data_IF_774906921743
#
_entry.id   IF_774906921743
#
_cell.length_a   1.000
_cell.length_b   1.000
_cell.length_c   1.000
_cell.angle_alpha   90.00
_cell.angle_beta   90.00
_cell.angle_gamma   90.00
#
_symmetry.space_group_name_H-M   'P 1'
#
loop_
_entity.id
_entity.type
_entity.pdbx_description
1 polymer ?
#
# COMPACT_ATOMS: atom_id res chain seq x y z
N UNK A 1 -22.49 13.92 -24.78
CA UNK A 1 -21.03 14.34 -25.59
C UNK A 1 -20.33 15.35 -24.69
N UNK A 2 -21.49 16.17 -24.40
CA UNK A 2 -21.12 17.64 -23.62
C UNK A 2 -20.89 17.46 -22.31
N UNK A 3 -21.23 16.51 -21.67
CA UNK A 3 -20.94 16.06 -20.31
C UNK A 3 -19.62 15.47 -20.00
N UNK A 4 -19.56 14.46 -20.53
CA UNK A 4 -18.18 13.75 -20.49
C UNK A 4 -16.48 14.88 -20.85
N UNK A 5 -16.58 15.76 -21.89
CA UNK A 5 -15.57 17.01 -22.05
C UNK A 5 -15.04 17.48 -20.89
N UNK A 6 -16.59 17.88 -19.64
CA UNK A 6 -16.33 18.52 -18.25
C UNK A 6 -15.71 17.81 -17.28
N UNK A 7 -15.92 16.32 -17.53
CA UNK A 7 -15.86 15.54 -16.15
C UNK A 7 -14.36 15.22 -16.85
N UNK A 8 -13.70 14.89 -18.14
CA UNK A 8 -12.62 14.53 -18.32
C UNK A 8 -11.68 16.21 -18.46
N UNK A 9 -11.97 16.87 -18.62
CA UNK A 9 -11.58 18.38 -17.49
C UNK A 9 -11.26 18.34 -16.39
N UNK A 10 -12.08 17.86 -15.62
CA UNK A 10 -12.29 17.98 -13.95
C UNK A 10 -11.06 16.85 -13.30
N UNK A 11 -10.96 15.76 -14.32
CA UNK A 11 -9.65 14.89 -13.72
C UNK A 11 -8.43 15.24 -14.19
N UNK A 12 -8.37 16.24 -14.89
CA UNK A 12 -6.83 16.58 -15.73
C UNK A 12 -6.17 18.13 -14.60
N UNK A 13 -7.50 18.47 -13.91
CA UNK A 13 -6.92 19.64 -12.97
C UNK A 13 -6.56 19.17 -11.66
N UNK A 14 -6.30 17.80 -11.23
CA UNK A 14 -6.02 17.24 -10.09
C UNK A 14 -4.33 16.84 -9.70
N UNK A 15 -4.03 16.90 -10.65
CA UNK A 15 -2.51 16.51 -10.97
C UNK A 15 -1.40 17.81 -10.58
N UNK A 16 -1.40 18.32 -9.26
CA UNK A 16 -0.25 19.44 -9.52
C UNK A 16 0.18 19.76 -7.91
N UNK A 17 0.16 18.90 -6.66
CA UNK A 17 0.82 19.77 -5.78
C UNK A 17 1.80 18.12 -4.82
N UNK A 18 2.78 18.65 -4.65
CA UNK A 18 4.19 17.81 -4.30
C UNK A 18 4.09 18.09 -2.78
N UNK A 19 3.56 17.26 -1.61
CA UNK A 19 4.64 17.47 -0.09
C UNK A 19 3.58 16.03 0.21
N UNK A 20 4.52 14.96 1.09
CA UNK A 20 4.18 13.95 1.58
C UNK A 20 4.72 13.86 3.20
N UNK A 21 3.84 12.85 3.92
CA UNK A 21 3.33 12.77 5.45
C UNK A 21 4.95 12.25 5.80
N UNK A 22 5.72 12.74 7.04
CA UNK A 22 6.29 11.90 7.21
C UNK A 22 6.39 10.06 7.70
N UNK A 23 5.26 9.96 8.01
CA UNK A 23 5.07 8.55 7.86
C UNK A 23 5.25 7.58 6.84
N UNK A 24 5.48 7.82 5.54
CA UNK A 24 5.63 7.16 4.58
C UNK A 24 6.71 6.80 4.57
N UNK A 25 7.92 7.54 5.30
CA UNK A 25 9.74 7.35 5.44
C UNK A 25 9.84 6.22 6.51
N UNK A 26 9.09 5.29 6.94
CA UNK A 26 9.21 5.28 8.29
C UNK A 26 9.41 3.49 8.04
N UNK A 27 10.48 3.09 7.96
CA UNK A 27 11.32 1.82 7.99
C UNK A 27 10.73 1.47 6.29
N UNK A 28 10.11 0.45 5.96
CA UNK A 28 9.72 0.26 4.45
C UNK A 28 8.53 1.12 4.01
N UNK A 29 8.58 1.80 4.91
CA UNK A 29 7.36 2.79 4.07
C UNK A 29 5.74 2.39 4.47
N UNK A 30 4.64 2.83 4.38
CA UNK A 30 3.17 2.85 4.81
C UNK A 30 2.84 1.93 4.05
N UNK A 31 2.25 0.66 4.78
CA UNK A 31 1.91 -0.88 4.40
C UNK A 31 0.51 -0.74 3.84
N UNK A 32 0.13 -1.05 2.55
CA UNK A 32 -1.28 -0.97 1.89
C UNK A 32 -2.48 -2.04 2.71
N UNK A 33 -3.37 -1.28 3.50
CA UNK A 33 -4.46 -2.19 3.93
C UNK A 33 -5.49 -3.40 2.78
N UNK A 34 -5.88 -1.88 2.04
CA UNK A 34 -6.87 -2.17 1.37
C UNK A 34 -6.66 -2.46 -0.66
N UNK A 35 -6.70 -3.71 -1.01
CA UNK A 35 -6.45 -4.55 -2.31
C UNK A 35 -7.21 -3.85 -3.42
N UNK A 36 -8.46 -3.69 -3.15
CA UNK A 36 -9.48 -3.57 -3.52
C UNK A 36 -10.71 -2.15 -3.37
N UNK A 37 -11.25 -1.50 -4.57
CA UNK A 37 -12.06 -0.32 -3.66
C UNK A 37 -13.25 -0.78 -3.12
N UNK A 38 -13.69 -2.63 -3.40
CA UNK A 38 -14.87 -2.57 -2.63
C UNK A 38 -14.63 -2.70 -1.22
N UNK A 39 -13.43 -3.50 -0.80
CA UNK A 39 -12.68 -3.20 0.82
C UNK A 39 -12.84 -2.15 1.33
N UNK A 40 -12.08 -1.02 0.26
CA UNK A 40 -11.57 0.30 0.78
C UNK A 40 -12.92 0.63 1.02
N UNK A 41 -14.32 1.01 -0.19
CA UNK A 41 -15.51 1.67 0.25
C UNK A 41 -16.01 1.15 1.81
N UNK A 42 -16.02 0.21 2.41
CA UNK A 42 -16.30 -0.53 3.26
C UNK A 42 -15.15 -0.87 4.87
N UNK A 43 -13.90 0.19 4.59
CA UNK A 43 -13.00 -0.32 5.91
C UNK A 43 -12.61 -0.82 5.77
N UNK A 44 -13.35 -2.30 5.18
CA UNK A 44 -13.24 -3.85 5.43
C UNK A 44 -11.51 -4.20 4.72
N UNK A 45 -10.44 -4.43 6.02
CA UNK A 45 -9.05 -5.20 5.94
C UNK A 45 -8.51 -6.28 4.65
N UNK A 46 -10.03 -6.48 4.27
CA UNK A 46 -9.56 -7.74 2.95
C UNK A 46 -10.15 -9.02 3.66
N UNK A 47 -10.25 -9.20 4.61
CA UNK A 47 -10.45 -10.70 5.16
C UNK A 47 -12.09 -11.01 5.48
N UNK A 48 -13.25 -9.84 5.62
CA UNK A 48 -14.56 -9.97 5.67
C UNK A 48 -15.33 -9.61 4.25
N UNK A 49 -16.37 -10.56 4.05
CA UNK A 49 -17.09 -10.54 2.40
C UNK A 49 -17.20 -9.12 1.89
N UNK A 50 -16.70 -7.98 1.32
CA UNK A 50 -16.70 -6.72 0.60
C UNK A 50 -17.15 -7.08 -0.67
N UNK A 51 -16.84 -7.52 -1.75
CA UNK A 51 -17.05 -7.12 -3.19
C UNK A 51 -18.77 -7.79 -3.33
N UNK A 52 -19.01 -8.68 -3.03
CA UNK A 52 -20.30 -9.30 -2.71
C UNK A 52 -20.84 -10.51 -1.11
N UNK A 53 -22.22 -10.64 -1.73
CA UNK A 53 -22.33 -11.88 -0.64
C UNK A 53 -21.61 -12.53 -0.60
N UNK A 54 -21.30 -12.94 0.91
CA UNK A 54 -20.33 -14.57 1.43
C UNK A 54 -19.04 -14.02 0.14
N UNK A 55 -18.73 -12.78 -0.72
CA UNK A 55 -17.29 -13.04 -1.64
C UNK A 55 -16.49 -11.71 -1.01
N UNK A 56 -15.55 -11.94 -0.34
CA UNK A 56 -14.24 -11.23 -0.74
C UNK A 56 -13.05 -11.30 -2.02
N UNK A 57 -12.61 -10.44 -2.32
CA UNK A 57 -11.51 -10.53 -4.06
C UNK A 57 -10.37 -11.16 -2.83
N UNK A 58 -10.13 -10.20 -1.79
CA UNK A 58 -8.71 -10.72 -0.72
C UNK A 58 -8.52 -11.54 -0.08
N UNK A 59 -9.72 -12.44 -0.13
CA UNK A 59 -9.87 -13.90 0.94
C UNK A 59 -10.03 -14.86 0.41
N UNK A 60 -9.05 -15.91 -0.32
CA UNK A 60 -9.09 -16.90 -0.97
C UNK A 60 -10.26 -17.43 -0.19
N UNK A 61 -10.49 -17.91 0.83
CA UNK A 61 -11.68 -18.32 1.40
C UNK A 61 -12.88 -18.39 1.04
N UNK A 62 -13.32 -17.21 0.38
CA UNK A 62 -14.16 -17.27 -0.37
C UNK A 62 -14.59 -17.81 -1.86
N UNK A 63 -13.48 -17.64 -2.81
CA UNK A 63 -13.31 -18.11 -3.63
C UNK A 63 -13.88 -19.33 -4.07
N UNK A 64 -14.35 -20.25 -3.13
CA UNK A 64 -14.73 -21.60 -4.01
C UNK A 64 -16.04 -21.58 -4.08
N UNK A 65 -16.79 -19.97 -3.68
CA UNK A 65 -18.30 -19.84 -4.12
C UNK A 65 -18.33 -19.03 -5.38
N UNK A 66 -17.41 -18.58 -6.15
CA UNK A 66 -17.43 -18.48 -7.58
C UNK A 66 -17.90 -19.16 -8.18
N UNK A 67 -18.63 -18.68 -8.89
CA UNK A 67 -19.46 -19.09 -10.08
C UNK A 67 -18.89 -19.49 -12.00
N UNK A 68 -17.49 -18.27 -11.83
CA UNK A 68 -17.00 -17.45 -12.97
C UNK A 68 -15.76 -17.30 -12.61
N UNK A 69 -14.66 -17.87 -13.71
CA UNK A 69 -13.18 -17.27 -13.72
C UNK A 69 -13.13 -15.65 -13.16
N UNK A 70 -12.83 -14.94 -12.57
CA UNK A 70 -12.50 -13.66 -12.34
C UNK A 70 -11.37 -12.67 -12.57
N UNK A 71 -11.15 -11.55 -13.31
CA UNK A 71 -10.01 -10.99 -13.46
C UNK A 71 -10.74 -9.54 -12.61
N UNK A 72 -9.70 -8.99 -12.15
CA UNK A 72 -10.08 -7.62 -11.48
C UNK A 72 -9.08 -6.67 -11.31
N UNK A 73 -9.20 -5.50 -11.53
CA UNK A 73 -8.24 -4.40 -11.72
C UNK A 73 -8.66 -3.54 -10.96
N UNK A 74 -7.78 -3.08 -9.80
CA UNK A 74 -8.01 -1.88 -8.49
C UNK A 74 -7.16 -0.67 -8.89
N UNK A 75 -7.62 0.53 -9.04
CA UNK A 75 -6.49 1.80 -9.02
C UNK A 75 -6.90 2.86 -7.99
N UNK A 76 -6.07 3.33 -7.12
CA UNK A 76 -6.03 3.84 -6.17
C UNK A 76 -5.48 5.19 -6.60
N UNK A 77 -5.87 6.27 -6.08
CA UNK A 77 -5.45 7.88 -5.79
C UNK A 77 -5.44 7.93 -4.37
N UNK A 78 -4.66 8.68 -3.44
CA UNK A 78 -4.46 9.05 -2.10
C UNK A 78 -3.41 10.79 -2.49
N UNK A 79 -4.71 11.56 -1.65
CA UNK A 79 -3.76 12.95 -0.91
C UNK A 79 -3.16 12.53 0.16
N UNK A 80 -2.37 13.47 0.80
CA UNK A 80 -1.65 13.61 2.37
C UNK A 80 -1.96 15.16 2.26
N UNK A 81 -2.33 15.79 3.14
CA UNK A 81 -2.07 16.96 3.70
C UNK A 81 -1.58 17.21 5.34
N UNK A 82 -0.51 18.04 5.36
CA UNK A 82 -0.11 18.09 6.99
C UNK A 82 -0.54 19.10 7.37
N UNK A 83 -0.70 19.66 8.52
CA UNK A 83 -1.30 21.10 8.87
C UNK A 83 -0.85 22.43 8.46
N UNK A 84 0.19 22.22 7.86
CA UNK A 84 1.40 23.67 7.56
C UNK A 84 1.16 23.89 6.10
N UNK A 85 0.12 23.13 5.59
CA UNK A 85 -0.74 23.58 4.09
C UNK A 85 0.39 22.88 3.21
N UNK A 86 1.33 22.18 3.25
CA UNK A 86 2.36 20.84 2.15
C UNK A 86 1.52 19.74 2.00
N UNK A 87 0.26 19.68 0.79
CA UNK A 87 -0.22 18.35 0.41
C UNK A 87 0.46 17.74 -0.53
N UNK A 88 0.34 16.58 -0.83
CA UNK A 88 1.32 15.15 -1.39
C UNK A 88 -0.09 14.77 -1.91
N UNK A 89 0.24 14.55 -3.39
CA UNK A 89 -0.58 13.14 -3.57
C UNK A 89 0.16 12.32 -4.43
N UNK A 90 -0.16 10.59 -4.50
CA UNK A 90 0.00 9.66 -5.33
C UNK A 90 -1.17 9.40 -5.93
N UNK A 91 -0.87 8.15 -6.97
CA UNK A 91 -1.69 7.29 -7.98
C UNK A 91 -0.92 6.12 -7.96
N UNK A 92 -1.29 4.73 -7.84
CA UNK A 92 -0.77 3.38 -8.17
C UNK A 92 -1.72 2.35 -8.57
N UNK A 93 -1.38 1.79 -9.35
CA UNK A 93 -2.39 0.00 -9.20
C UNK A 93 -2.63 -0.51 -7.80
N UNK A 94 -3.27 -0.55 -7.34
CA UNK A 94 -4.21 -0.93 -6.21
C UNK A 94 -3.44 -2.54 -6.14
N UNK A 95 -4.21 -3.03 -7.28
CA UNK A 95 -4.34 -4.73 -7.47
C UNK A 95 -4.49 -5.13 -8.68
N UNK A 96 -3.63 -6.16 -9.08
CA UNK A 96 -4.30 -7.06 -10.46
C UNK A 96 -4.57 -8.23 -10.40
N UNK A 97 -6.29 -8.82 -9.90
CA UNK A 97 -5.82 -10.09 -9.61
C UNK A 97 -6.83 -11.03 -10.63
N UNK A 98 -6.67 -12.40 -10.88
CA UNK A 98 -7.12 -13.48 -11.73
C UNK A 98 -7.40 -14.37 -10.86
N UNK A 99 -8.50 -14.78 -10.48
CA UNK A 99 -9.38 -15.67 -9.71
C UNK A 99 -10.08 -16.95 -10.67
N UNK A 100 -9.78 -17.98 -10.26
CA UNK A 100 -10.09 -19.44 -11.32
C UNK A 100 -10.99 -19.92 -9.99
N UNK A 101 -12.07 -20.48 -9.90
CA UNK A 101 -12.87 -21.22 -9.02
C UNK A 101 -12.70 -22.59 -9.84
N UNK A 102 -12.70 -23.90 -8.75
CA UNK A 102 -12.80 -25.29 -10.10
C UNK A 102 -13.77 -26.29 -8.78
N UNK A 103 -15.13 -26.63 -9.42
CA UNK A 103 -15.70 -27.57 -9.00
C UNK A 103 -16.60 -27.15 -7.99
N UNK A 104 -16.65 -25.50 -7.65
CA UNK A 104 -17.18 -24.97 -6.56
C UNK A 104 -16.96 -25.91 -5.04
N UNK A 105 -15.46 -26.66 -5.35
CA UNK A 105 -15.25 -26.71 -4.01
C UNK A 105 -13.31 -26.37 -3.34
N UNK A 106 -12.89 -26.11 -4.70
CA UNK A 106 -11.30 -25.38 -4.84
C UNK A 106 -11.53 -24.34 -5.43
N UNK A 107 -10.47 -23.24 -5.18
CA UNK A 107 -10.10 -21.96 -6.02
C UNK A 107 -8.75 -21.96 -6.16
N UNK A 108 -7.90 -21.42 -7.33
CA UNK A 108 -6.66 -20.70 -7.28
C UNK A 108 -7.12 -19.61 -7.63
N UNK A 109 -5.92 -18.19 -7.52
CA UNK A 109 -5.82 -17.26 -7.71
C UNK A 109 -4.57 -16.70 -7.99
N UNK A 110 -3.85 -15.25 -8.50
CA UNK A 110 -2.79 -14.79 -8.58
C UNK A 110 -3.12 -13.43 -8.18
N UNK A 111 -2.25 -12.33 -7.53
CA UNK A 111 -2.64 -10.64 -7.33
C UNK A 111 -1.63 -10.67 -7.23
N UNK A 112 -1.15 -9.47 -8.24
CA UNK A 112 0.23 -8.26 -7.87
C UNK A 112 -0.85 -7.24 -7.13
N UNK A 113 -0.06 -6.63 -5.97
CA UNK A 113 -0.40 -5.32 -4.99
C UNK A 113 0.95 -4.89 -4.74
N UNK A 114 0.67 -3.63 -4.05
CA UNK A 114 2.26 -2.49 -3.63
C UNK A 114 1.63 -3.17 -1.98
N UNK A 115 3.16 -3.92 -1.55
CA UNK A 115 2.72 -3.91 -0.25
C UNK A 115 3.14 -2.78 0.80
N UNK A 116 3.96 -1.92 0.10
CA UNK A 116 4.47 -0.82 0.80
C UNK A 116 4.68 0.33 -0.10
N UNK A 117 4.53 1.25 -0.21
CA UNK A 117 5.17 2.99 -0.82
C UNK A 117 5.98 3.48 0.09
N UNK A 118 6.60 3.82 0.02
CA UNK A 118 7.85 4.92 -0.24
C UNK A 118 8.10 6.36 -0.92
N UNK A 119 7.62 7.07 -0.01
CA UNK A 119 8.06 8.57 -1.41
C UNK A 119 8.01 9.70 -0.37
N UNK A 120 9.07 10.48 0.22
CA UNK A 120 9.47 11.16 0.37
C UNK A 120 10.09 12.22 -0.26
N UNK A 121 9.86 13.80 -0.07
CA UNK A 121 11.00 14.89 -0.01
C UNK A 121 10.71 15.85 0.62
N UNK A 122 11.55 15.91 1.35
CA UNK A 122 12.12 16.98 2.70
C UNK A 122 13.12 17.90 2.19
N UNK A 123 12.97 18.97 3.03
CA UNK A 123 14.05 20.05 2.62
C UNK A 123 13.87 20.40 4.27
N UNK A 124 15.31 20.15 4.63
CA UNK A 124 15.58 20.55 6.25
C UNK A 124 15.87 22.37 6.04
N UNK A 125 14.80 23.18 6.59
CA UNK A 125 14.89 24.52 6.28
C UNK A 125 15.67 25.81 7.75
N UNK A 126 16.20 24.96 8.50
CA UNK A 126 17.06 25.07 9.28
C UNK A 126 18.55 25.64 8.81
N UNK A 127 18.27 26.33 8.10
CA UNK A 127 19.59 27.02 7.40
C UNK A 127 20.92 27.16 8.57
N UNK A 128 21.67 26.09 8.18
CA UNK A 128 23.07 26.47 8.96
C UNK A 128 24.09 26.96 7.55
N UNK A 129 24.10 28.49 8.19
CA UNK A 129 24.87 28.93 7.02
C UNK A 129 26.30 28.25 6.91
N UNK A 130 26.89 28.27 5.92
CA UNK A 130 28.50 27.93 6.12
C UNK A 130 29.30 28.80 5.60
N UNK A 131 29.95 29.24 6.43
CA UNK A 131 31.23 30.33 6.80
C UNK A 131 32.40 29.85 5.54
N UNK A 132 32.14 30.11 4.77
CA UNK A 132 33.63 29.57 3.57
C UNK A 132 34.08 30.66 2.60
N UNK A 133 35.34 30.65 3.36
CA UNK A 133 36.48 31.95 2.57
C UNK A 133 35.62 33.67 2.62
N UNK A 134 35.48 33.93 4.12
CA UNK A 134 34.70 35.14 4.36
C UNK A 134 33.19 35.56 3.06
N UNK A 135 32.58 34.21 2.74
CA UNK A 135 31.08 34.11 2.22
C UNK A 135 30.38 33.34 3.01
N UNK A 136 29.21 33.71 3.02
CA UNK A 136 28.18 33.04 3.84
C UNK A 136 27.44 32.16 2.94
N UNK A 137 27.60 30.95 2.65
CA UNK A 137 26.91 30.30 1.68
C UNK A 137 25.72 29.56 2.31
N UNK A 138 24.32 30.00 1.76
CA UNK A 138 22.98 29.11 2.20
C UNK A 138 23.52 27.75 2.16
N UNK A 139 23.11 27.03 3.00
CA UNK A 139 23.60 25.53 3.26
C UNK A 139 21.90 24.44 3.36
N UNK A 140 21.21 24.02 2.45
CA UNK A 140 20.07 23.05 2.51
C UNK A 140 20.56 21.87 2.55
N UNK A 141 19.80 20.95 3.72
CA UNK A 141 19.61 19.57 3.15
C UNK A 141 18.20 18.92 2.92
N UNK A 142 18.39 18.26 1.45
CA UNK A 142 17.33 17.65 1.02
C UNK A 142 17.17 16.10 1.40
N UNK A 143 16.37 15.44 2.13
CA UNK A 143 16.40 13.84 1.77
C UNK A 143 15.05 13.68 0.94
N UNK A 144 15.20 12.86 -0.05
CA UNK A 144 14.24 12.58 -1.03
C UNK A 144 14.32 10.68 -1.15
N UNK A 145 13.07 10.14 -1.37
CA UNK A 145 12.80 8.87 -1.11
C UNK A 145 11.48 8.63 -2.11
N UNK A 146 12.04 7.33 -2.83
CA UNK A 146 11.03 6.99 -3.46
C UNK A 146 11.37 5.33 -4.06
N UNK A 147 9.54 4.82 -4.35
CA UNK A 147 10.26 3.27 -4.42
C UNK A 147 8.96 2.79 -3.38
N UNK A 148 9.42 1.68 -2.94
CA UNK A 148 8.79 0.72 -2.41
C UNK A 148 8.72 -0.61 -2.47
N UNK A 149 7.38 -1.44 -2.01
CA UNK A 149 7.21 -2.99 -1.88
C UNK A 149 6.51 -3.84 -2.84
N UNK A 150 6.75 -4.60 -3.89
CA UNK A 150 5.42 -5.41 -4.25
C UNK A 150 5.25 -6.38 -4.22
N UNK A 151 3.99 -7.47 -3.89
CA UNK A 151 3.63 -8.39 -3.75
C UNK A 151 2.81 -9.06 -4.81
N UNK A 152 3.67 -10.38 -5.07
CA UNK A 152 3.10 -11.21 -6.12
C UNK A 152 2.49 -12.16 -5.38
N UNK A 153 0.80 -12.29 -4.89
CA UNK A 153 0.53 -13.55 -4.24
C UNK A 153 0.35 -14.70 -5.10
N UNK A 154 0.13 -15.78 -4.86
CA UNK A 154 -0.07 -17.29 -5.16
C UNK A 154 -1.20 -17.71 -3.70
N UNK A 155 -2.38 -18.43 -4.25
CA UNK A 155 -3.01 -18.61 -3.25
C UNK A 155 -4.30 -19.69 -4.18
N UNK A 156 -4.27 -20.37 -3.31
CA UNK A 156 -5.09 -21.70 -3.35
C UNK A 156 -5.97 -21.62 -2.02
N UNK A 157 -7.24 -22.45 -2.53
CA UNK A 157 -8.48 -22.36 -1.02
C UNK A 157 -9.38 -23.70 -1.36
N UNK A 158 -9.84 -24.47 -0.12
CA UNK A 158 -10.51 -25.53 -0.57
C UNK A 158 -11.61 -25.32 0.61
N UNK A 159 -12.76 -26.22 0.04
CA UNK A 159 -14.05 -26.11 1.25
C UNK A 159 -13.62 -27.42 1.43
N UNK A 160 -13.38 -27.47 2.84
CA UNK A 160 -12.89 -29.12 3.79
C UNK A 160 -14.19 -29.51 4.19
N UNK A 161 -15.15 -28.44 4.69
CA UNK A 161 -16.47 -28.97 5.21
C UNK A 161 -17.42 -27.94 4.43
N UNK A 162 -19.15 -28.59 4.39
CA UNK A 162 -19.50 -27.69 4.19
C UNK A 162 -19.89 -26.43 4.48
N UNK A 163 -19.28 -25.41 5.69
CA UNK A 163 -19.31 -24.77 6.58
C UNK A 163 -17.64 -24.36 6.97
N UNK A 164 -17.25 -25.06 6.57
CA UNK A 164 -15.65 -24.37 6.65
C UNK A 164 -14.64 -24.67 5.36
N UNK A 165 -13.90 -23.08 5.11
CA UNK A 165 -12.87 -23.28 4.10
C UNK A 165 -11.88 -23.00 4.72
N UNK A 166 -10.67 -23.36 4.05
CA UNK A 166 -9.15 -22.99 3.94
C UNK A 166 -8.57 -22.93 2.96
N UNK A 167 -7.32 -21.55 3.10
CA UNK A 167 -6.37 -21.57 1.88
C UNK A 167 -5.11 -20.85 2.34
N UNK A 168 -4.51 -21.05 1.80
CA UNK A 168 -3.27 -20.71 1.67
C UNK A 168 -2.62 -20.10 0.30
N UNK A 169 -1.71 -18.81 1.01
CA UNK A 169 -1.02 -17.52 0.00
C UNK A 169 0.51 -17.96 0.07
N UNK A 170 1.15 -18.04 -0.51
CA UNK A 170 2.41 -17.81 -0.87
C UNK A 170 2.81 -16.33 -1.56
N UNK A 171 3.13 -14.88 -0.64
CA UNK A 171 3.33 -13.76 -1.36
C UNK A 171 4.92 -13.91 -1.29
N UNK A 172 5.31 -13.45 -2.62
CA UNK A 172 6.61 -12.88 -2.96
C UNK A 172 6.43 -11.91 -2.98
N UNK A 173 7.31 -11.07 -2.39
CA UNK A 173 8.19 -9.67 -1.82
C UNK A 173 9.50 -9.39 -3.02
N UNK A 174 9.50 -8.22 -3.57
CA UNK A 174 10.22 -7.93 -4.97
C UNK A 174 9.83 -5.94 -4.78
N UNK A 175 10.61 -6.13 -5.49
CA UNK A 175 10.94 -4.18 -5.55
C UNK A 175 12.04 -3.13 -5.46
N UNK A 176 12.02 -2.15 -5.38
CA UNK A 176 12.99 -1.55 -5.24
C UNK A 176 12.76 0.21 -4.60
N UNK A 177 13.49 0.68 -4.03
CA UNK A 177 13.81 1.83 -3.71
C UNK A 177 14.68 2.70 -3.65
N UNK A 178 14.75 4.09 -4.01
CA UNK A 178 15.64 4.96 -4.06
C UNK A 178 15.74 6.02 -2.72
N UNK A 179 16.84 6.28 -2.55
CA UNK A 179 17.14 7.19 -1.17
C UNK A 179 18.41 8.21 -1.85
N UNK A 180 18.23 9.33 -1.78
CA UNK A 180 18.97 10.54 -2.19
C UNK A 180 19.03 11.59 -1.18
N UNK A 181 20.10 11.76 -0.45
CA UNK A 181 20.55 13.11 0.55
C UNK A 181 21.15 14.19 -0.44
N UNK A 182 20.74 15.37 -0.42
CA UNK A 182 21.37 16.19 -1.32
C UNK A 182 21.78 17.14 0.01
N UNK A 183 23.08 17.83 -0.41
CA UNK A 183 23.57 18.91 0.36
C UNK A 183 22.81 20.24 -0.46
N UNK A 184 22.58 20.80 -0.81
CA UNK A 184 21.77 21.99 -1.17
C UNK A 184 23.33 23.06 -0.93
N UNK A 185 23.95 24.13 -1.93
CA UNK A 185 24.96 25.18 -1.33
C UNK A 185 24.85 25.69 -2.87
N UNK A 186 24.47 27.17 -2.41
CA UNK A 186 23.95 28.08 -2.66
C UNK A 186 22.74 27.53 -4.17
N UNK A 187 21.65 26.79 -4.02
CA UNK A 187 20.57 25.87 -4.66
C UNK A 187 21.77 24.85 -5.37
N UNK A 188 22.66 24.34 -5.18
CA UNK A 188 23.71 23.11 -6.09
C UNK A 188 23.85 22.31 -5.74
N UNK A 189 22.83 21.05 -5.94
CA UNK A 189 22.69 19.71 -5.34
C UNK A 189 24.27 18.85 -5.38
N UNK A 190 25.05 18.38 -4.15
CA UNK A 190 25.52 17.19 -4.29
C UNK A 190 24.75 16.43 -3.56
N UNK A 191 24.90 15.09 -4.22
CA UNK A 191 23.83 14.02 -3.90
C UNK A 191 24.75 12.98 -3.80
N UNK A 192 24.27 12.36 -2.75
CA UNK A 192 24.46 10.70 -2.51
C UNK A 192 23.17 9.64 -2.44
N UNK A 193 23.34 9.34 -3.35
CA UNK A 193 22.27 8.26 -3.97
C UNK A 193 22.51 6.69 -3.16
N UNK A 194 21.35 5.82 -2.72
CA UNK A 194 21.59 4.44 -2.87
C UNK A 194 20.34 4.29 -3.27
N UNK A 195 20.62 2.93 -3.77
CA UNK A 195 19.41 1.84 -4.57
C UNK A 195 19.20 1.00 -3.51
N UNK A 196 17.95 0.53 -3.15
CA UNK A 196 17.61 -0.52 -2.37
C UNK A 196 16.93 -1.85 -3.19
N UNK A 197 17.05 -2.48 -3.50
CA UNK A 197 16.74 -3.95 -4.39
C UNK A 197 16.29 -4.81 -3.06
N UNK A 198 14.69 -5.27 -3.05
CA UNK A 198 14.18 -6.07 -2.19
C UNK A 198 13.96 -7.55 -2.53
N UNK A 199 14.17 -8.22 -1.36
CA UNK A 199 13.17 -9.89 -1.72
C UNK A 199 12.90 -10.36 -0.80
N UNK A 200 11.96 -11.54 -0.30
CA UNK A 200 11.03 -11.86 0.64
C UNK A 200 10.06 -13.03 0.44
N UNK A 201 9.70 -13.33 1.28
CA UNK A 201 8.63 -14.75 1.23
C UNK A 201 7.77 -14.26 2.08
N UNK A 202 6.41 -14.07 2.19
CA UNK A 202 5.30 -14.56 3.25
C UNK A 202 4.81 -15.78 3.16
N UNK A 203 4.39 -15.94 4.18
CA UNK A 203 3.12 -17.38 3.97
C UNK A 203 2.05 -17.16 4.67
N UNK A 204 0.66 -16.76 3.83
CA UNK A 204 -0.60 -16.29 4.82
C UNK A 204 -1.26 -17.53 4.96
N UNK A 205 -1.95 -17.82 5.95
CA UNK A 205 -2.72 -19.06 6.51
C UNK A 205 -4.43 -18.31 6.52
N UNK A 206 -5.39 -18.52 5.49
CA UNK A 206 -6.72 -18.30 6.18
C UNK A 206 -7.77 -18.85 6.22
N UNK A 207 -8.96 -19.26 7.00
CA UNK A 207 -9.67 -19.75 7.34
C UNK A 207 -11.33 -19.14 7.93
N UNK A 208 -12.05 -19.40 7.06
CA UNK A 208 -13.48 -19.31 6.72
C UNK A 208 -14.24 -20.37 7.73
N UNK A 209 -15.42 -20.09 8.53
CA UNK A 209 -15.96 -20.93 9.31
C UNK A 209 -17.76 -20.40 9.59
N UNK A 210 -18.60 -21.18 8.64
CA UNK A 210 -20.28 -20.37 9.68
C UNK A 210 -20.36 -20.89 10.57
N UNK A 211 -21.04 -20.50 11.75
CA UNK A 211 -21.68 -20.99 12.76
C UNK A 211 -22.17 -19.88 13.31
N UNK A 212 -23.88 -20.26 13.88
CA UNK A 212 -24.50 -19.49 14.76
C UNK A 212 -25.63 -18.32 13.46
N UNK A 213 -25.47 -18.22 12.63
CA UNK A 213 -25.67 -17.45 11.81
C UNK A 213 -24.80 -16.22 11.06
N UNK A 214 -23.36 -16.59 11.52
CA UNK A 214 -22.14 -15.45 11.70
C UNK A 214 -21.15 -16.52 10.68
N UNK A 215 -20.41 -15.62 9.81
CA UNK A 215 -19.63 -15.70 9.34
C UNK A 215 -17.67 -15.21 9.77
N UNK A 216 -17.13 -16.49 10.36
CA UNK A 216 -16.00 -16.11 11.41
C UNK A 216 -14.72 -16.16 10.38
N UNK A 217 -14.18 -15.40 10.55
CA UNK A 217 -12.41 -15.64 9.12
C UNK A 217 -11.77 -15.11 10.39
N UNK A 218 -10.59 -15.81 9.63
CA UNK A 218 -9.15 -16.24 10.60
C UNK A 218 -7.88 -15.71 9.83
N UNK A 219 -7.08 -15.03 9.69
CA UNK A 219 -5.94 -14.64 8.58
C UNK A 219 -4.66 -14.97 9.85
N UNK A 220 -3.61 -15.81 9.79
CA UNK A 220 -1.97 -15.42 10.21
C UNK A 220 -0.86 -15.64 9.02
N UNK A 221 -0.01 -14.76 9.04
CA UNK A 221 0.77 -14.80 7.82
C UNK A 221 2.39 -14.25 8.75
N UNK A 222 2.92 -15.12 8.54
CA UNK A 222 4.50 -15.41 8.80
C UNK A 222 5.37 -15.04 7.90
N UNK A 223 6.88 -14.19 7.94
CA UNK A 223 7.84 -14.67 7.02
C UNK A 223 8.70 -16.07 6.70
N UNK A 224 8.08 -16.41 5.57
CA UNK A 224 8.59 -17.82 5.31
C UNK A 224 10.55 -17.14 5.11
N UNK A 225 10.60 -16.21 4.61
CA UNK A 225 11.59 -15.79 4.19
C UNK A 225 11.60 -14.24 4.25
N UNK A 226 12.46 -13.41 5.63
CA UNK A 226 12.37 -12.27 5.91
C UNK A 226 12.93 -11.10 4.98
N UNK A 227 11.98 -10.28 4.48
CA UNK A 227 12.94 -8.91 3.94
C UNK A 227 14.32 -8.71 3.89
N UNK A 228 14.78 -8.78 2.48
CA UNK A 228 16.32 -8.75 2.87
C UNK A 228 16.42 -7.65 1.25
N UNK A 229 16.96 -6.65 1.55
CA UNK A 229 17.28 -5.55 0.37
C UNK A 229 19.12 -5.59 -0.05
N UNK A 230 19.44 -5.58 -0.72
CA UNK A 230 21.01 -5.59 -1.63
C UNK A 230 20.84 -3.70 -1.71
N UNK A 231 21.80 -3.26 -0.93
CA UNK A 231 22.01 -1.94 -0.97
C UNK A 231 23.16 -1.38 -2.24
N UNK A 232 22.63 -0.04 -2.87
CA UNK A 232 23.92 -0.25 -3.67
C UNK A 232 23.93 1.12 -4.20
N UNK A 233 25.33 1.83 -2.93
CA UNK A 233 25.33 2.84 -2.94
C UNK A 233 26.55 3.64 -4.13
N UNK A 234 26.02 4.55 -4.58
CA UNK A 234 26.82 5.56 -5.78
C UNK A 234 27.74 6.64 -4.93
N UNK A 235 28.76 6.77 -5.67
CA UNK A 235 30.07 7.40 -5.26
C UNK A 235 29.29 9.09 -4.84
N UNK A 236 29.87 10.40 -4.30
CA UNK A 236 29.10 11.38 -4.15
C UNK A 236 29.38 12.15 -5.67
N UNK A 237 28.16 12.83 -5.71
CA UNK A 237 28.42 13.65 -7.02
C UNK A 237 27.70 14.95 -7.22
N UNK A 238 28.00 15.59 -7.88
CA UNK A 238 26.93 16.71 -8.38
C UNK A 238 25.85 16.63 -9.29
N UNK A 239 24.84 16.39 -8.60
CA UNK A 239 23.46 16.38 -9.51
C UNK A 239 23.34 18.07 -10.61
N UNK A 240 23.76 18.03 -11.67
CA UNK A 240 23.54 19.28 -12.51
C UNK A 240 22.68 19.18 -12.37
N UNK A 241 21.34 18.43 -12.97
CA UNK A 241 19.68 18.22 -13.61
C UNK A 241 18.98 17.97 -12.20
N UNK A 242 18.92 18.41 -11.07
CA UNK A 242 18.63 17.62 -10.20
C UNK A 242 17.80 16.87 -10.21
N UNK A 243 18.28 15.81 -11.07
CA UNK A 243 17.06 14.47 -10.98
C UNK A 243 17.17 13.34 -10.48
N UNK A 244 18.08 13.01 -9.47
CA UNK A 244 18.64 12.40 -8.24
C UNK A 244 19.10 11.21 -8.83
N UNK A 245 19.92 11.21 -9.91
CA UNK A 245 20.42 10.16 -10.33
C UNK A 245 22.32 10.84 -10.93
N UNK A 246 22.87 9.93 -10.99
CA UNK A 246 24.50 10.16 -11.41
C UNK A 246 24.26 9.31 -13.20
N UNK A 247 24.18 10.82 -13.74
CA UNK A 247 24.47 11.06 -14.92
C UNK A 247 25.53 11.14 -16.15
N UNK A 248 25.88 9.96 -17.18
CA UNK A 248 26.66 10.01 -18.00
C UNK A 248 26.79 10.77 -19.23
N UNK A 249 27.51 11.14 -19.76
CA UNK A 249 28.60 11.94 -20.57
C UNK A 249 27.34 11.78 -22.16
N UNK A 250 26.98 10.39 -22.47
CA UNK A 250 26.20 9.99 -23.59
C UNK A 250 24.34 10.87 -24.16
N UNK A 251 23.87 11.21 -23.08
CA UNK A 251 23.08 11.92 -23.55
C UNK A 251 22.82 13.27 -24.48
N UNK A 252 22.58 12.92 -25.59
CA UNK A 252 22.62 14.05 -26.47
C UNK A 252 21.54 15.12 -26.20
N UNK A 253 20.54 14.54 -26.06
CA UNK A 253 19.50 15.62 -25.72
C UNK A 253 19.04 16.03 -24.48
N UNK A 254 20.33 15.93 -23.69
CA UNK A 254 20.43 16.58 -21.75
C UNK A 254 21.78 17.37 -21.80
N UNK A 255 22.66 18.14 -22.11
CA UNK A 255 24.29 18.16 -21.92
C UNK A 255 24.80 17.95 -20.59
N UNK A 256 23.61 18.44 -19.98
CA UNK A 256 24.88 18.62 -18.39
C UNK A 256 24.91 17.08 -17.70
N UNK A 257 26.22 16.99 -17.61
CA UNK A 257 26.72 16.11 -17.04
C UNK A 257 26.85 16.01 -15.53
N UNK A 258 26.80 15.08 -15.19
CA UNK A 258 27.29 15.48 -13.45
C UNK A 258 29.10 14.56 -13.31
N UNK A 259 29.05 15.76 -11.98
CA UNK A 259 30.41 15.45 -11.98
C UNK A 259 30.73 14.72 -10.23
N UNK A 260 31.53 14.11 -10.02
CA UNK A 260 32.43 13.47 -10.97
C UNK A 260 32.08 12.35 -12.19
N UNK A 261 32.92 12.34 -13.22
CA UNK A 261 32.41 11.01 -14.03
C UNK A 261 32.61 10.07 -13.49
N UNK A 262 31.64 9.20 -13.35
CA UNK A 262 31.73 8.07 -13.16
C UNK A 262 32.67 6.67 -13.35
N UNK A 263 33.45 6.94 -14.58
CA UNK A 263 34.82 6.46 -14.72
C UNK A 263 35.54 6.45 -13.98
N UNK A 264 35.94 7.57 -13.68
CA UNK A 264 36.92 8.07 -13.28
C UNK A 264 36.97 8.26 -11.50
N UNK A 265 35.54 7.40 -10.55
CA UNK A 265 35.40 6.96 -9.15
C UNK A 265 35.78 5.62 -9.11
N UNK A 266 35.69 5.65 -7.76
CA UNK A 266 35.42 4.13 -7.28
C UNK A 266 33.86 3.32 -8.31
N UNK A 267 33.68 2.57 -8.25
CA UNK A 267 32.46 1.57 -8.22
C UNK A 267 31.30 1.60 -8.29
N UNK A 268 30.28 1.39 -7.52
CA UNK A 268 29.04 1.61 -6.65
C UNK A 268 29.57 0.68 -5.55
N UNK A 269 29.36 0.49 -4.42
CA UNK A 269 29.50 -0.11 -2.87
C UNK A 269 28.20 -0.61 -3.02
N UNK A 270 28.28 -2.28 -2.74
CA UNK A 270 27.29 -3.01 -2.87
C UNK A 270 27.36 -3.60 -1.60
N UNK A 271 26.20 -3.63 -0.29
CA UNK A 271 25.83 -4.56 0.56
C UNK A 271 24.52 -5.17 1.03
N UNK A 272 24.31 -5.85 1.34
CA UNK A 272 24.03 -6.78 1.45
C UNK A 272 22.77 -6.68 3.11
N UNK A 273 21.60 -6.14 3.22
CA UNK A 273 20.89 -5.81 4.75
C UNK A 273 19.98 -7.24 4.86
N UNK A 274 19.65 -8.31 5.09
CA UNK A 274 19.47 -9.21 5.72
C UNK A 274 18.00 -8.95 7.31
N UNK A 275 16.93 -9.44 6.66
CA UNK A 275 16.09 -9.52 7.72
C UNK A 275 15.14 -8.11 8.04
N UNK A 276 15.44 -7.07 7.21
CA UNK A 276 14.69 -5.75 7.56
C UNK A 276 13.17 -5.70 7.89
N UNK A 277 12.62 -6.70 7.54
CA UNK A 277 11.23 -6.90 7.98
C UNK A 277 10.63 -8.02 8.47
N UNK A 278 10.29 -8.48 9.25
CA UNK A 278 9.69 -9.98 9.29
C UNK A 278 8.47 -10.09 10.65
N UNK A 279 7.37 -9.31 9.89
CA UNK A 279 6.21 -9.54 10.01
C UNK A 279 5.63 -10.58 10.80
N UNK A 280 5.05 -10.95 11.64
CA UNK A 280 4.33 -11.59 12.33
C UNK A 280 2.57 -11.02 12.84
N UNK A 281 1.40 -11.17 11.42
CA UNK A 281 0.28 -10.95 11.47
C UNK A 281 -0.70 -11.94 11.89
N UNK A 282 -1.71 -11.81 12.57
CA UNK A 282 -2.56 -12.36 13.08
C UNK A 282 -4.56 -11.12 13.03
N UNK A 283 -5.18 -11.88 12.07
CA UNK A 283 -6.39 -11.10 12.25
C UNK A 283 -7.77 -12.08 12.15
N UNK A 284 -8.38 -11.46 12.95
CA UNK A 284 -10.05 -11.74 12.93
C UNK A 284 -10.86 -11.24 12.64
N UNK A 285 -11.97 -11.86 11.89
CA UNK A 285 -13.58 -10.84 11.25
C UNK A 285 -14.35 -11.48 11.42
N UNK A 286 -15.72 -11.31 11.56
CA UNK A 286 -16.81 -11.43 12.08
C UNK A 286 -17.72 -10.41 10.61
N UNK A 287 -18.52 -11.42 10.10
CA UNK A 287 -19.81 -10.79 9.53
C UNK A 287 -20.98 -11.02 9.45
N UNK A 288 -22.19 -10.20 9.55
CA UNK A 288 -23.63 -11.18 9.65
C UNK A 288 -24.29 -10.53 8.58
N UNK A 289 -25.68 -11.03 7.71
CA UNK A 289 -25.65 -10.63 6.89
C UNK A 289 -27.27 -10.58 7.12
N UNK A 290 -27.66 -9.12 7.25
CA UNK A 290 -29.37 -9.25 8.12
C UNK A 290 -30.15 -8.97 6.75
N UNK A 291 -31.80 -9.38 6.62
CA UNK A 291 -32.67 -9.23 5.85
C UNK A 291 -32.15 -9.29 4.25
N UNK A 292 -31.46 -10.55 4.21
CA UNK A 292 -30.62 -11.16 3.06
C UNK A 292 -29.81 -10.08 2.20
N UNK A 293 -29.52 -9.10 2.77
CA UNK A 293 -29.38 -7.62 2.03
C UNK A 293 -28.18 -6.75 2.88
N UNK A 294 -28.63 -6.93 4.05
CA UNK A 294 -27.70 -5.59 4.83
C UNK A 294 -26.51 -6.68 5.80
N UNK A 295 -25.18 -6.33 5.12
CA UNK A 295 -24.16 -7.02 5.83
C UNK A 295 -23.84 -5.92 6.76
N UNK A 296 -23.08 -6.40 8.28
CA UNK A 296 -22.71 -5.62 9.00
C UNK A 296 -21.43 -6.68 9.18
N UNK A 297 -20.27 -5.80 9.84
CA UNK A 297 -18.80 -6.61 9.83
C UNK A 297 -17.92 -6.08 11.03
N UNK A 298 -17.45 -6.83 11.33
CA UNK A 298 -16.30 -6.49 12.71
C UNK A 298 -14.92 -7.01 12.14
N UNK A 299 -13.55 -6.07 11.89
CA UNK A 299 -12.62 -7.00 12.00
C UNK A 299 -11.69 -6.06 12.63
N UNK A 300 -10.60 -6.77 13.06
CA UNK A 300 -9.24 -6.87 13.97
C UNK A 300 -8.04 -7.01 13.33
N UNK A 301 -7.05 -6.74 13.34
CA UNK A 301 -5.67 -7.38 12.65
C UNK A 301 -4.72 -6.48 13.66
N UNK A 302 -3.76 -7.52 14.02
CA UNK A 302 -2.24 -7.27 14.92
C UNK A 302 -1.17 -7.67 13.76
N UNK A 303 -0.43 -6.63 13.90
CA UNK A 303 0.77 -6.64 12.87
C UNK A 303 1.72 -6.71 13.99
N UNK A 304 3.12 -7.38 14.39
CA UNK A 304 3.86 -7.14 14.92
C UNK A 304 5.37 -7.40 13.83
N UNK A 305 6.04 -6.61 14.33
CA UNK A 305 7.53 -6.53 13.72
C UNK A 305 8.64 -7.51 14.33
N UNK A 306 9.02 -8.32 13.55
CA UNK A 306 10.20 -9.25 14.59
C UNK A 306 11.48 -9.40 14.51
N UNK A 307 11.65 -8.57 13.58
CA UNK A 307 13.47 -7.99 12.41
C UNK A 307 14.00 -7.11 13.52
N UNK A 308 15.12 -7.58 13.88
CA UNK A 308 16.08 -7.18 14.47
C UNK A 308 16.53 -5.58 14.08
N UNK A 309 16.92 -4.53 15.30
CA UNK A 309 16.55 -3.26 15.47
C UNK A 309 17.88 -2.64 14.24
N UNK A 310 19.08 -3.58 14.64
CA UNK A 310 20.34 -3.38 14.08
C UNK A 310 20.08 -3.35 12.45
N UNK A 311 19.29 -4.27 11.73
CA UNK A 311 19.37 -4.37 10.29
C UNK A 311 17.92 -3.22 9.62
N UNK A 312 18.18 -1.95 9.88
CA UNK A 312 17.20 -0.84 9.50
C UNK A 312 17.80 -0.34 8.22
N UNK A 313 17.00 -0.12 7.26
CA UNK A 313 17.31 0.85 6.33
C UNK A 313 17.68 1.89 6.32
N UNK A 314 18.26 2.31 6.39
CA UNK A 314 18.80 4.23 6.74
C UNK A 314 17.92 5.19 6.34
N UNK A 315 16.78 5.50 6.91
CA UNK A 315 15.80 6.60 6.52
C UNK A 315 15.81 7.87 7.15
N UNK A 316 15.31 8.73 6.48
CA UNK A 316 15.36 10.60 7.13
C UNK A 316 14.89 10.64 8.46
N UNK A 317 14.23 9.93 8.97
CA UNK A 317 13.96 10.10 10.55
C UNK A 317 14.14 8.72 11.38
N UNK A 318 15.18 8.13 10.79
CA UNK A 318 15.63 7.18 11.63
C UNK A 318 14.63 6.03 12.61
N UNK A 319 12.97 6.38 11.73
CA UNK A 319 12.11 5.98 12.81
C UNK A 319 11.35 4.24 11.51
N UNK A 320 10.77 2.97 12.54
CA UNK A 320 10.54 2.05 11.72
C UNK A 320 8.88 2.45 12.72
N UNK A 321 7.90 0.91 11.82
CA UNK A 321 6.86 0.31 12.50
C UNK A 321 7.25 -0.55 13.60
N UNK A 322 6.91 -0.73 14.72
CA UNK A 322 6.91 -1.86 15.18
C UNK A 322 5.76 -2.78 15.46
N UNK A 323 4.50 -2.20 15.71
CA UNK A 323 3.32 -2.75 15.94
C UNK A 323 2.27 -2.17 15.30
N UNK A 324 1.03 -2.85 14.34
CA UNK A 324 0.30 -2.29 14.16
C UNK A 324 -0.90 -2.44 14.76
N UNK A 325 -2.06 -2.08 15.41
CA UNK A 325 -3.13 -2.69 15.29
C UNK A 325 -4.33 -1.71 14.65
N UNK A 326 -4.84 -2.49 13.92
CA UNK A 326 -6.45 -2.19 13.47
C UNK A 326 -7.52 -2.69 13.40
N UNK A 327 -8.42 -1.62 13.39
CA UNK A 327 -9.75 -2.29 14.25
C UNK A 327 -10.74 -1.66 12.81
N UNK A 328 -11.81 -2.38 12.34
CA UNK A 328 -12.31 -1.91 11.03
C UNK A 328 -14.00 -2.64 11.53
N UNK A 329 -14.91 -1.61 11.23
CA UNK A 329 -16.31 -1.71 10.96
C UNK A 329 -17.60 -1.32 9.64
N UNK A 330 -17.90 -2.40 9.16
CA UNK A 330 -18.39 -2.49 7.93
C UNK A 330 -19.90 -2.20 7.65
N UNK A 331 -20.16 -1.61 7.19
CA UNK A 331 -21.95 -1.59 6.46
C UNK A 331 -22.12 -1.90 5.26
N UNK A 332 -22.76 -2.87 4.62
CA UNK A 332 -22.80 -3.54 2.71
C UNK A 332 -24.44 -3.14 2.83
N UNK A 333 -24.76 -2.30 2.18
CA UNK A 333 -26.25 -2.69 1.51
C UNK A 333 -26.20 -3.70 0.25
N UNK A 334 -26.73 -4.74 -0.11
CA UNK A 334 -26.18 -5.43 -1.69
C UNK A 334 -27.89 -5.72 -2.32
N UNK A 335 -27.56 -5.64 -3.54
CA UNK A 335 -29.00 -5.56 -4.60
C UNK A 335 -29.65 -7.04 -4.52
N UNK A 336 -30.53 -6.76 -4.39
CA UNK A 336 -31.46 -8.31 -3.89
C UNK A 336 -31.22 -9.25 -5.55
N UNK A 337 -31.84 -8.67 -6.77
CA UNK A 337 -32.02 -9.52 -7.88
C UNK A 337 -31.06 -8.98 -8.60
N UNK A 338 -30.79 -8.89 -10.02
CA UNK A 338 -30.38 -7.83 -11.13
C UNK A 338 -32.00 -7.78 -11.82
N UNK A 339 -31.96 -6.42 -11.76
CA UNK A 339 -33.09 -5.55 -12.32
C UNK A 339 -32.37 -5.10 -13.31
N UNK A 340 -33.66 -4.38 -14.34
CA UNK A 340 -33.26 -3.55 -15.47
C UNK A 340 -32.76 -2.34 -14.83
N UNK A 341 -33.70 -2.29 -13.47
CA UNK A 341 -33.32 -0.69 -12.90
C UNK A 341 -32.08 -0.34 -12.42
N UNK A 342 -31.35 0.48 -12.80
CA UNK A 342 -30.09 1.11 -12.42
C UNK A 342 -29.87 1.01 -10.77
N UNK A 343 -30.83 1.73 -10.03
CA UNK A 343 -30.65 1.14 -8.53
C UNK A 343 -30.65 0.02 -7.77
N UNK A 344 -31.35 -0.56 -8.90
CA UNK A 344 -31.51 -2.37 -7.77
C UNK A 344 -30.24 -3.21 -7.96
N UNK A 345 -29.14 -2.36 -9.15
CA UNK A 345 -28.03 -2.98 -9.95
C UNK A 345 -26.25 -2.39 -8.43
N UNK A 346 -26.94 -1.18 -7.67
CA UNK A 346 -26.26 -0.86 -6.21
C UNK A 346 -26.39 -1.64 -5.73
N UNK A 347 -24.25 -1.74 -5.31
CA UNK A 347 -24.20 -1.84 -3.71
C UNK A 347 -23.59 -0.89 -3.04
N UNK A 348 -24.24 -0.57 -1.90
CA UNK A 348 -23.25 0.78 -0.81
C UNK A 348 -22.55 0.07 0.61
N UNK A 349 -21.75 0.82 0.52
CA UNK A 349 -20.83 0.59 1.50
C UNK A 349 -20.29 1.67 2.31
N UNK A 350 -20.27 1.38 3.46
CA UNK A 350 -19.53 2.43 4.19
C UNK A 350 -18.41 2.07 5.55
N UNK A 351 -18.11 2.45 6.01
CA UNK A 351 -16.44 1.78 6.75
C UNK A 351 -16.17 3.11 7.89
N UNK A 352 -15.62 2.75 9.20
CA UNK A 352 -14.98 3.48 10.07
C UNK A 352 -13.85 2.47 10.11
N UNK A 353 -12.72 2.98 10.35
CA UNK A 353 -11.44 2.26 11.17
C UNK A 353 -10.43 3.33 11.72
N UNK A 354 -9.80 2.33 12.85
CA UNK A 354 -8.48 2.67 13.77
C UNK A 354 -7.46 2.31 13.63
N UNK A 355 -5.93 2.98 13.42
CA UNK A 355 -4.63 2.17 13.52
C UNK A 355 -4.29 2.63 14.19
N UNK A 356 -3.69 1.91 15.16
CA UNK A 356 -2.84 2.69 16.45
C UNK A 356 -1.23 1.54 15.84
N UNK A 357 -0.12 2.62 15.41
CA UNK A 357 1.11 2.16 15.54
C UNK A 357 2.09 2.62 16.14
N UNK A 358 2.75 1.72 16.96
CA UNK A 358 3.97 1.80 17.30
C UNK A 358 4.98 1.82 16.74
N UNK A 359 5.48 3.01 17.14
CA UNK A 359 6.91 3.37 16.69
C UNK A 359 8.58 3.07 17.61
N UNK A 360 9.28 3.11 16.46
CA UNK A 360 10.39 3.06 17.16
C UNK A 360 11.81 3.86 16.67
N UNK A 361 12.26 4.79 17.56
CA UNK A 361 13.49 5.87 16.88
C UNK A 361 14.84 5.16 17.06
N UNK A 362 15.83 5.06 15.95
CA UNK A 362 17.07 4.82 16.19
C UNK A 362 17.66 6.21 16.87
N UNK A 363 18.32 5.78 17.95
CA UNK A 363 19.81 7.27 18.31
C UNK A 363 20.87 6.88 16.78
N UNK A 364 21.69 8.25 16.78
CA UNK A 364 22.52 8.42 16.16
C UNK A 364 23.50 7.42 16.91
N UNK A 365 23.83 7.31 17.94
CA UNK A 365 24.39 6.05 18.26
C UNK A 365 24.49 4.98 18.55
N UNK A 366 24.69 4.44 17.65
CA UNK A 366 24.66 2.71 17.57
C UNK A 366 24.82 1.88 18.77
N UNK A 367 25.03 2.42 20.39
CA UNK A 367 25.01 1.25 21.17
C UNK A 367 23.97 1.79 22.60
N UNK A 368 22.95 2.59 22.45
CA UNK A 368 21.84 3.34 23.54
C UNK A 368 20.50 3.21 22.50
N UNK A 369 19.82 2.51 23.23
CA UNK A 369 18.40 2.08 22.63
C UNK A 369 17.45 3.17 23.85
N UNK A 370 17.08 4.22 22.79
CA UNK A 370 15.96 4.85 23.42
C UNK A 370 15.22 4.58 23.12
N UNK A 371 13.82 3.55 23.76
CA UNK A 371 12.87 2.97 23.42
C UNK A 371 12.06 4.36 23.83
N UNK A 372 11.82 5.32 22.82
CA UNK A 372 10.71 5.97 23.32
C UNK A 372 9.95 5.29 22.29
N UNK A 373 8.69 4.68 22.67
CA UNK A 373 7.27 3.99 22.36
C UNK A 373 6.46 5.57 21.78
N UNK A 374 6.84 5.82 20.58
CA UNK A 374 6.05 7.15 20.43
C UNK A 374 4.86 6.26 19.74
N UNK A 375 3.84 6.54 19.82
CA UNK A 375 2.37 5.69 19.23
C UNK A 375 1.95 7.14 18.18
N UNK A 376 1.39 6.97 16.92
CA UNK A 376 0.54 6.99 16.16
C UNK A 376 -0.86 6.80 15.97
N UNK A 377 -1.34 7.37 15.81
CA UNK A 377 -3.10 6.94 15.90
C UNK A 377 -3.68 7.86 14.64
N UNK A 378 -4.15 6.57 14.32
CA UNK A 378 -5.45 7.07 12.77
C UNK A 378 -6.73 7.05 12.80
N UNK A 379 -7.46 7.66 12.60
CA UNK A 379 -9.28 7.65 12.71
C UNK A 379 -9.86 7.71 11.33
N UNK A 380 -10.29 7.13 10.56
CA UNK A 380 -11.12 7.42 9.69
C UNK A 380 -12.43 6.61 9.10
N UNK A 381 -13.00 7.52 7.83
CA UNK A 381 -14.26 7.17 7.67
C UNK A 381 -14.17 6.40 5.72
N UNK A 382 -14.75 5.42 5.56
CA UNK A 382 -15.18 5.39 4.08
C UNK A 382 -16.60 5.19 3.78
N UNK A 383 -16.87 5.65 2.54
CA UNK A 383 -18.38 4.93 1.90
C UNK A 383 -17.14 4.58 0.11
N UNK A 384 -18.53 3.50 -0.43
CA UNK A 384 -18.27 3.57 -1.28
C UNK A 384 -19.76 2.49 -2.13
N UNK A 385 -19.37 2.35 -3.43
CA UNK A 385 -20.45 2.43 -4.26
C UNK A 385 -20.16 1.15 -5.46
N UNK A 386 -20.97 0.09 -5.66
CA UNK A 386 -20.60 -0.73 -6.53
C UNK A 386 -22.13 -1.04 -7.36
N UNK A 387 -21.83 -0.86 -8.99
CA UNK A 387 -22.34 -1.01 -9.91
C UNK A 387 -22.41 -2.03 -10.68
N UNK A 388 -23.61 -3.13 -11.07
CA UNK A 388 -23.54 -4.56 -11.75
C UNK A 388 -23.77 -4.08 -12.90
N UNK A 389 -23.21 -4.43 -13.81
CA UNK A 389 -23.93 -3.82 -15.43
C UNK A 389 -24.08 -5.57 -16.02
N UNK A 390 -23.34 -6.35 -15.94
CA UNK A 390 -23.74 -7.81 -16.62
C UNK A 390 -24.51 -8.61 -15.27
N UNK A 391 -25.57 -9.35 -15.90
CA UNK A 391 -25.36 -10.68 -15.39
C UNK A 391 -24.46 -11.67 -14.58
N UNK A 392 -23.25 -11.86 -15.43
CA UNK A 392 -22.55 -12.87 -14.83
C UNK A 392 -21.57 -12.07 -13.87
N UNK A 393 -21.42 -10.90 -13.90
CA UNK A 393 -20.92 -10.52 -12.32
C UNK A 393 -19.67 -9.27 -12.78
N UNK A 394 -19.94 -8.75 -13.96
CA UNK A 394 -19.34 -7.69 -14.07
C UNK A 394 -19.57 -6.60 -13.22
N UNK A 395 -18.71 -5.88 -12.58
CA UNK A 395 -19.36 -4.51 -11.95
C UNK A 395 -17.94 -3.55 -11.26
N UNK A 396 -18.56 -2.48 -12.02
CA UNK A 396 -17.71 -1.31 -11.23
C UNK A 396 -17.63 -1.02 -10.18
N UNK A 397 -16.31 -0.74 -8.99
CA UNK A 397 -16.37 -0.09 -7.80
C UNK A 397 -15.96 1.06 -7.69
N UNK A 398 -16.44 2.13 -6.77
CA UNK A 398 -15.97 3.20 -6.13
C UNK A 398 -15.93 3.58 -4.42
N UNK A 399 -14.91 4.26 -4.08
CA UNK A 399 -14.47 4.00 -2.79
C UNK A 399 -13.80 5.34 -2.51
N UNK A 400 -14.17 6.45 -1.76
CA UNK A 400 -13.33 7.11 -1.03
C UNK A 400 -13.43 7.22 0.35
N UNK A 401 -12.22 7.74 1.09
CA UNK A 401 -11.65 7.61 2.56
C UNK A 401 -11.34 8.57 2.77
N UNK A 402 -11.24 8.92 4.39
CA UNK A 402 -10.75 10.26 4.66
C UNK A 402 -10.18 10.18 6.37
N UNK A 403 -9.20 10.20 6.78
CA UNK A 403 -8.40 10.10 7.81
C UNK A 403 -7.53 11.08 8.27
N UNK A 404 -7.34 10.68 9.65
CA UNK A 404 -6.78 12.24 10.38
C UNK A 404 -6.07 11.10 10.82
N UNK A 405 -4.25 11.12 10.51
CA UNK A 405 -3.42 10.56 11.71
C UNK A 405 -3.14 11.88 12.98
N UNK A 406 -2.46 11.44 13.61
CA UNK A 406 -2.10 12.36 14.84
C UNK A 406 -0.89 11.53 15.57
N UNK A 407 0.21 12.30 15.40
CA UNK A 407 1.78 12.04 15.85
C UNK A 407 1.85 13.10 17.39
N UNK A 408 1.98 11.78 18.57
CA UNK A 408 2.19 12.04 20.20
C UNK A 408 3.42 13.03 20.10
N UNK A 409 4.61 12.75 19.36
CA UNK A 409 5.78 13.08 19.76
C UNK A 409 6.40 13.78 18.42
N UNK A 410 5.69 14.60 17.94
CA UNK A 410 6.57 15.55 16.75
C UNK A 410 6.25 16.70 16.72
N UNK A 411 7.18 17.44 15.82
CA UNK A 411 6.73 19.17 15.12
C UNK A 411 5.72 19.07 14.40
N UNK A 412 5.55 17.75 13.94
CA UNK A 412 4.50 17.20 12.88
C UNK A 412 2.99 16.73 13.43
N UNK A 413 2.31 17.38 14.25
CA UNK A 413 0.68 17.02 15.08
C UNK A 413 0.04 16.48 14.38
N UNK A 414 -0.21 16.77 13.19
CA UNK A 414 -1.33 16.17 12.64
C UNK A 414 -1.43 15.98 10.99
N UNK A 415 -1.87 14.61 10.36
CA UNK A 415 -1.44 14.29 8.78
C UNK A 415 -2.95 14.16 8.21
N UNK A 416 -3.63 14.70 7.58
CA UNK A 416 -4.81 14.42 6.88
C UNK A 416 -5.02 13.44 5.63
N UNK A 417 -5.49 12.42 5.56
CA UNK A 417 -5.13 11.69 4.25
C UNK A 417 -6.85 11.60 3.74
N UNK A 418 -6.80 11.67 2.59
CA UNK A 418 -7.82 11.33 1.75
C UNK A 418 -7.46 10.08 0.46
N UNK A 419 -8.31 9.24 0.16
CA UNK A 419 -8.32 8.50 -1.11
C UNK A 419 -9.22 8.31 -1.73
N UNK A 420 -9.28 8.13 -3.05
CA UNK A 420 -10.14 7.12 -3.65
C UNK A 420 -9.59 6.15 -4.89
N UNK A 421 -10.39 5.15 -4.86
CA UNK A 421 -9.61 4.12 -5.42
C UNK A 421 -11.17 3.61 -6.54
N UNK A 422 -10.76 2.89 -7.51
CA UNK A 422 -11.35 2.77 -8.90
C UNK A 422 -11.24 1.05 -9.42
N UNK A 423 -12.49 0.20 -9.16
CA UNK A 423 -12.07 -1.16 -9.23
C UNK A 423 -12.95 -1.31 -10.15
N UNK A 424 -12.47 -2.41 -11.24
CA UNK A 424 -13.42 -2.87 -12.37
C UNK A 424 -13.32 -4.47 -11.86
N UNK A 425 -14.08 -5.35 -12.24
CA UNK A 425 -13.84 -6.43 -12.04
C UNK A 425 -15.09 -7.42 -13.38
N UNK A 426 -14.08 -8.40 -13.69
CA UNK A 426 -14.87 -9.23 -14.83
C UNK A 426 -14.90 -10.26 -14.95
N UNK A 427 -16.32 -11.23 -14.82
CA UNK A 427 -16.29 -12.50 -14.28
C UNK A 427 -16.33 -13.01 -16.13
N UNK A 428 -16.23 -14.39 -16.59
CA UNK A 428 -16.66 -15.22 -17.51
C UNK A 428 -16.21 -16.57 -17.35
N UNK A 429 -16.35 -17.14 -18.28
CA UNK A 429 -16.91 -18.72 -18.42
C UNK A 429 -15.80 -19.02 -19.13
N UNK A 430 -14.15 -18.78 -18.64
CA UNK A 430 -13.42 -19.02 -19.98
C UNK A 430 -12.75 -20.32 -19.79
N UNK A 431 -13.10 -21.25 -18.71
CA UNK A 431 -12.23 -22.55 -18.73
C UNK A 431 -13.74 -24.00 -18.78
N UNK A 432 -14.77 -23.03 -18.55
CA UNK A 432 -15.86 -24.27 -19.30
C UNK A 432 -15.86 -24.92 -20.41
N UNK A 433 -15.45 -26.21 -20.55
CA UNK A 433 -15.62 -26.99 -22.28
C UNK A 433 -17.35 -26.63 -22.33
N UNK A 434 -17.25 -25.88 -22.97
CA UNK A 434 -18.83 -25.72 -24.21
C UNK A 434 -19.30 -27.02 -24.69
N UNK A 435 -19.90 -28.17 -23.88
CA UNK A 435 -20.83 -28.96 -24.87
C UNK A 435 -21.09 -28.51 -25.71
N UNK A 436 -20.42 -28.56 -27.03
CA UNK A 436 -20.42 -28.86 -28.58
C UNK A 436 -22.05 -29.58 -28.54
N UNK A 437 -23.37 -29.08 -28.62
CA UNK A 437 -24.36 -30.16 -29.09
C UNK A 437 -24.11 -29.86 -30.61
#
# INVERSE_FOLDING_TARGET
>A
MFLLKYVFRLIFFISLCFSQGPFNSYGIGDLQDWNSASAGGSSSLGLVSSYRQNISLSNPTTWPNLKYTFLSLSYSGFESALKNNSKNGYSNLQSAQLIIPIKNKYAIGIELHPYSYQKIDMIDSLGNDLIAFEDTLDLQKQFVQAGGVMAFDISASTSIFSRTNLALTFQLLFGSSRQSKNLLVDEIPYAISSRLNYSGVNTILFLKHYAFGFDFFFRSQFAFKPLEAIQTKLYPYFDTNKNGYHDFSYDYLNPGYDFPNPNDVPGPEQSRISNIHEPLSFSFGVSNTIYQRFQVSFEYQKIKENASYSNQIPNGFNKRIIENDNISFGAIWYPNKQSFKFLDNLTFRSGLFFNNFATDELSDDSTIRIKSKNSVTEFGYSIGFGYKFKAVGNQIDFAYSSSLKSFEASDYSEERLRGFQIGISIADIWFIKRRQR
#
